data_IF_488913304080
#
_entry.id   IF_488913304080
#
_cell.length_a   1.000
_cell.length_b   1.000
_cell.length_c   1.000
_cell.angle_alpha   90.00
_cell.angle_beta   90.00
_cell.angle_gamma   90.00
#
_symmetry.space_group_name_H-M   'P 1'
#
loop_
_entity.id
_entity.type
_entity.pdbx_description
1 polymer ?
#
# COMPACT_ATOMS: atom_id res chain seq x y z
N UNK A 1 -37.28 50.86 -2.63
CA UNK A 1 -37.77 49.62 -3.03
C UNK A 1 -36.74 49.34 -3.74
N UNK A 2 -35.72 48.60 -3.32
CA UNK A 2 -34.52 47.85 -3.96
C UNK A 2 -34.86 46.75 -4.85
N UNK A 3 -34.94 47.10 -6.15
CA UNK A 3 -34.96 45.80 -7.08
C UNK A 3 -33.37 45.01 -6.60
N UNK A 4 -34.08 43.84 -6.32
CA UNK A 4 -32.85 42.87 -6.31
C UNK A 4 -32.85 42.55 -7.43
N UNK A 5 -31.33 42.11 -7.98
CA UNK A 5 -30.93 41.46 -9.43
C UNK A 5 -31.29 39.89 -9.02
N UNK A 6 -32.35 39.01 -9.73
CA UNK A 6 -32.64 37.62 -9.87
C UNK A 6 -31.48 37.29 -10.86
N UNK A 7 -30.97 36.51 -10.22
CA UNK A 7 -29.92 35.87 -11.24
C UNK A 7 -31.43 34.80 -11.60
N UNK A 8 -31.06 34.60 -13.02
CA UNK A 8 -32.01 33.92 -13.61
C UNK A 8 -31.66 32.82 -14.58
N UNK A 9 -32.13 31.78 -13.79
CA UNK A 9 -31.68 30.01 -14.33
C UNK A 9 -31.82 29.07 -13.33
N UNK A 10 -32.49 28.91 -12.53
CA UNK A 10 -32.70 27.32 -11.53
C UNK A 10 -34.19 27.28 -11.42
N UNK A 11 -34.40 26.04 -11.88
CA UNK A 11 -36.24 25.53 -11.32
C UNK A 11 -35.86 25.41 -9.77
N UNK A 12 -36.86 26.69 -8.78
CA UNK A 12 -36.83 26.57 -7.55
C UNK A 12 -37.06 24.94 -7.80
N UNK A 13 -36.70 23.98 -6.93
CA UNK A 13 -37.14 22.77 -6.53
C UNK A 13 -37.32 22.82 -5.04
N UNK A 14 -38.63 23.18 -4.93
CA UNK A 14 -39.24 23.31 -3.20
C UNK A 14 -38.21 22.30 -1.87
N UNK A 15 -38.74 20.86 -2.47
CA UNK A 15 -38.14 20.14 -2.03
C UNK A 15 -36.45 19.66 -1.76
N UNK A 16 -35.78 20.65 -2.70
CA UNK A 16 -34.23 20.58 -2.56
C UNK A 16 -33.59 20.73 -1.19
N UNK A 17 -33.12 20.14 -0.86
CA UNK A 17 -32.00 20.47 0.59
C UNK A 17 -30.60 21.38 0.24
N UNK A 18 -30.90 22.23 0.63
CA UNK A 18 -29.74 23.58 0.37
C UNK A 18 -29.08 23.86 1.80
N UNK A 19 -27.99 24.18 1.71
CA UNK A 19 -27.17 24.47 3.05
C UNK A 19 -27.89 25.95 3.22
N UNK A 20 -28.37 26.24 4.50
CA UNK A 20 -28.84 27.39 4.54
C UNK A 20 -27.71 28.05 6.68
N UNK A 21 -27.59 27.73 7.35
CA UNK A 21 -26.85 27.63 8.19
C UNK A 21 -25.30 26.77 8.42
N UNK A 22 -24.50 27.76 8.42
CA UNK A 22 -22.91 27.07 9.08
C UNK A 22 -22.62 27.39 10.82
N UNK A 23 -22.70 26.99 11.68
CA UNK A 23 -22.61 27.42 12.81
C UNK A 23 -20.65 26.44 13.21
N UNK A 24 -19.60 27.24 13.64
CA UNK A 24 -18.60 26.55 13.80
C UNK A 24 -18.10 27.18 15.06
N UNK A 25 -17.15 26.65 16.02
CA UNK A 25 -16.84 26.86 17.21
C UNK A 25 -15.48 26.17 17.29
N UNK A 26 -14.42 27.32 17.43
CA UNK A 26 -13.30 26.76 17.58
C UNK A 26 -12.44 26.37 16.57
N UNK A 27 -12.29 26.81 15.85
CA UNK A 27 -12.14 26.24 14.32
C UNK A 27 -11.32 27.13 13.12
N UNK A 28 -10.08 26.93 13.28
CA UNK A 28 -9.02 27.13 12.42
C UNK A 28 -8.44 28.42 13.40
N UNK A 29 -9.02 29.71 12.47
CA UNK A 29 -8.52 31.29 13.31
C UNK A 29 -9.63 32.05 13.57
N UNK A 30 -11.47 30.84 13.45
CA UNK A 30 -12.36 31.26 13.76
C UNK A 30 -12.45 30.72 15.70
N UNK A 31 -12.15 32.02 16.13
CA UNK A 31 -12.13 31.67 17.35
C UNK A 31 -13.68 31.67 18.71
N UNK A 32 -14.22 30.89 19.50
CA UNK A 32 -15.32 31.18 19.98
C UNK A 32 -16.42 30.80 18.79
N UNK A 33 -17.39 30.97 19.09
CA UNK A 33 -19.03 30.55 18.54
C UNK A 33 -19.11 31.51 17.40
N UNK A 34 -19.09 31.20 15.97
CA UNK A 34 -19.27 32.00 14.88
C UNK A 34 -20.97 31.30 14.46
N UNK A 35 -21.29 32.29 13.51
CA UNK A 35 -23.00 31.31 13.20
C UNK A 35 -23.14 32.55 11.88
N UNK A 36 -23.36 31.62 10.97
CA UNK A 36 -23.23 32.23 9.65
C UNK A 36 -24.63 31.85 8.97
N UNK A 37 -25.83 32.73 8.43
CA UNK A 37 -26.81 32.37 7.68
C UNK A 37 -26.52 31.81 5.94
N UNK A 38 -26.84 31.19 5.26
CA UNK A 38 -26.94 31.18 4.16
C UNK A 38 -28.29 31.79 3.10
N UNK A 39 -28.26 32.33 2.34
CA UNK A 39 -29.29 32.74 1.83
C UNK A 39 -29.82 31.76 0.59
N UNK A 40 -30.51 31.40 0.42
CA UNK A 40 -31.25 30.74 -1.06
C UNK A 40 -30.37 31.00 -2.33
N UNK A 41 -30.83 32.03 -2.44
CA UNK A 41 -30.17 32.96 -3.74
C UNK A 41 -28.83 33.16 -3.89
N UNK A 42 -27.97 32.51 -2.96
CA UNK A 42 -26.53 32.55 -2.90
C UNK A 42 -25.43 32.93 -1.67
N UNK A 43 -24.42 33.16 -1.31
CA UNK A 43 -23.93 33.40 -0.46
C UNK A 43 -22.52 34.01 -0.98
N UNK A 44 -21.67 35.20 -0.91
CA UNK A 44 -20.76 35.72 -1.30
C UNK A 44 -19.73 35.72 0.21
N UNK A 45 -18.49 35.10 0.33
CA UNK A 45 -17.36 35.51 1.18
C UNK A 45 -16.28 36.34 0.75
N UNK A 46 -16.36 37.62 1.03
CA UNK A 46 -15.05 38.41 0.95
C UNK A 46 -14.51 39.20 2.07
N UNK A 47 -13.17 39.44 1.75
CA UNK A 47 -12.28 40.08 3.02
C UNK A 47 -10.62 39.83 2.47
N UNK A 48 -9.85 40.58 3.03
CA UNK A 48 -8.53 40.34 2.98
C UNK A 48 -7.55 38.98 3.34
N UNK A 49 -6.57 38.74 2.78
CA UNK A 49 -5.94 37.92 2.96
C UNK A 49 -5.81 37.53 4.44
N UNK A 50 -5.78 35.99 5.19
CA UNK A 50 -5.78 35.69 6.57
C UNK A 50 -7.13 36.03 7.22
N UNK A 51 -8.12 36.61 6.80
CA UNK A 51 -9.03 36.97 7.50
C UNK A 51 -10.37 35.68 7.97
N UNK A 52 -9.98 34.57 7.49
CA UNK A 52 -10.81 33.40 7.79
C UNK A 52 -11.95 33.10 6.56
N UNK A 53 -12.04 33.13 5.38
CA UNK A 53 -12.44 32.71 4.38
C UNK A 53 -12.40 31.67 4.11
N UNK A 54 -11.22 31.06 3.83
CA UNK A 54 -10.77 29.44 3.39
C UNK A 54 -11.41 28.96 4.73
N UNK A 55 -10.88 29.33 5.86
CA UNK A 55 -11.13 28.53 7.09
C UNK A 55 -12.77 28.25 7.20
N UNK A 56 -13.51 29.08 7.24
CA UNK A 56 -14.86 28.60 6.76
C UNK A 56 -15.29 28.04 5.74
N UNK A 57 -14.71 27.92 4.77
CA UNK A 57 -15.13 26.35 3.64
C UNK A 57 -14.18 25.04 3.61
N UNK A 58 -13.40 25.60 4.29
CA UNK A 58 -12.34 24.50 5.06
C UNK A 58 -13.50 23.45 6.59
N UNK A 59 -14.12 24.12 7.00
CA UNK A 59 -15.43 23.48 8.27
C UNK A 59 -16.38 23.27 6.94
N UNK A 60 -16.93 23.53 6.59
CA UNK A 60 -17.74 22.78 5.61
C UNK A 60 -17.31 21.38 4.98
N UNK A 61 -16.05 21.38 4.28
CA UNK A 61 -15.50 21.03 4.19
C UNK A 61 -15.16 18.91 4.67
N UNK A 62 -14.63 19.94 5.98
CA UNK A 62 -14.63 18.86 7.24
C UNK A 62 -15.95 17.88 7.78
N UNK A 63 -16.76 18.28 7.23
CA UNK A 63 -18.31 17.67 7.53
C UNK A 63 -18.39 16.86 6.35
N UNK A 64 -18.05 17.63 5.35
CA UNK A 64 -18.82 16.67 4.31
C UNK A 64 -17.86 15.91 3.24
N UNK A 65 -16.44 15.57 4.09
CA UNK A 65 -15.53 14.77 2.74
C UNK A 65 -14.82 13.73 3.96
N UNK A 66 -15.00 12.55 3.39
CA UNK A 66 -14.07 11.53 3.97
C UNK A 66 -12.96 11.90 4.28
N UNK A 67 -12.40 11.75 5.79
CA UNK A 67 -10.71 12.26 6.09
C UNK A 67 -9.64 11.76 5.37
N UNK A 68 -9.51 10.66 4.47
CA UNK A 68 -8.56 10.57 3.85
C UNK A 68 -8.62 11.52 2.53
N UNK A 69 -9.70 12.09 1.84
CA UNK A 69 -9.42 13.05 0.81
C UNK A 69 -9.66 14.42 1.16
N UNK A 70 -9.83 14.61 2.44
CA UNK A 70 -9.93 16.06 2.89
C UNK A 70 -7.98 16.72 2.73
N UNK A 71 -8.18 18.03 2.26
CA UNK A 71 -7.24 18.84 1.88
C UNK A 71 -7.89 20.05 2.37
N UNK A 72 -6.98 20.45 3.68
CA UNK A 72 -7.43 21.72 3.95
C UNK A 72 -6.63 22.91 3.02
N UNK A 73 -7.34 23.87 3.18
CA UNK A 73 -6.44 25.30 2.40
C UNK A 73 -5.39 25.24 1.43
N UNK A 74 -5.96 23.86 0.42
CA UNK A 74 -4.96 23.84 -0.78
C UNK A 74 -4.49 24.94 -1.79
N UNK A 75 -4.93 25.83 -1.50
CA UNK A 75 -4.94 26.56 -2.78
C UNK A 75 -3.48 27.80 -1.86
N UNK A 76 -3.16 27.83 -0.92
CA UNK A 76 -2.06 28.40 -0.28
C UNK A 76 -0.79 26.95 0.01
N UNK A 77 -1.31 25.84 -0.27
CA UNK A 77 -0.68 24.69 -0.67
C UNK A 77 0.33 24.30 -1.60
N UNK A 78 -0.54 24.96 -2.77
CA UNK A 78 -0.09 24.54 -4.36
C UNK A 78 1.30 25.38 -4.46
N UNK A 79 1.18 26.94 -3.73
CA UNK A 79 2.40 28.14 -3.87
C UNK A 79 3.60 27.14 -3.34
N UNK A 80 3.43 26.62 -2.61
CA UNK A 80 4.27 26.36 -0.98
C UNK A 80 5.19 25.30 -0.91
N UNK A 81 5.14 24.19 -1.80
CA UNK A 81 5.90 23.28 -2.03
C UNK A 81 5.34 21.82 -1.15
N UNK A 82 5.52 20.51 -1.40
CA UNK A 82 5.63 19.52 -0.81
C UNK A 82 6.14 19.61 0.69
N UNK A 83 5.44 19.99 1.95
CA UNK A 83 6.01 19.80 3.62
C UNK A 83 5.09 20.27 4.51
N UNK A 84 4.21 21.42 3.79
CA UNK A 84 3.84 22.42 5.60
C UNK A 84 2.08 22.54 5.01
N UNK A 85 1.33 21.44 4.79
CA UNK A 85 -0.21 21.66 5.17
C UNK A 85 -0.73 22.00 6.63
N UNK A 86 -1.89 22.52 6.18
CA UNK A 86 -2.83 22.54 7.40
C UNK A 86 -3.06 21.60 7.70
N UNK A 87 -2.87 20.87 8.94
CA UNK A 87 -3.46 19.51 9.34
C UNK A 87 -5.11 19.64 10.11
N UNK A 88 -5.75 18.65 10.33
CA UNK A 88 -7.03 18.72 11.59
C UNK A 88 -6.77 19.39 12.49
N UNK A 89 -5.00 19.10 13.41
CA UNK A 89 -4.92 19.50 14.27
C UNK A 89 -4.97 21.17 14.67
N UNK A 90 -3.67 21.17 13.26
CA UNK A 90 -3.52 22.75 13.30
C UNK A 90 -4.74 23.54 13.20
N UNK A 91 -6.29 23.25 12.79
CA UNK A 91 -7.28 23.81 12.87
C UNK A 91 -8.00 23.78 14.02
N UNK A 92 -8.08 22.35 14.58
CA UNK A 92 -8.43 22.40 16.09
C UNK A 92 -7.79 23.56 17.13
N UNK A 93 -6.57 23.25 17.25
CA UNK A 93 -5.89 23.93 17.71
C UNK A 93 -5.88 25.65 17.36
N UNK A 94 -6.12 26.15 16.00
CA UNK A 94 -5.96 27.53 15.21
C UNK A 94 -4.23 27.92 15.26
N UNK A 95 -4.27 27.01 14.69
CA UNK A 95 -2.69 27.73 14.08
C UNK A 95 -2.80 28.94 13.28
N UNK A 96 -1.75 29.81 13.94
CA UNK A 96 -2.27 31.50 12.59
C UNK A 96 -0.70 31.82 12.82
N UNK A 97 0.24 31.78 12.81
CA UNK A 97 1.49 31.95 12.84
C UNK A 97 2.79 31.35 12.80
N UNK A 98 3.74 31.05 12.21
CA UNK A 98 5.21 29.93 12.45
C UNK A 98 5.92 31.38 13.29
N UNK A 99 6.08 31.03 14.47
CA UNK A 99 6.88 32.27 14.97
C UNK A 99 8.41 31.21 14.88
N UNK A 100 9.24 32.09 15.59
CA UNK A 100 10.45 31.39 16.18
C UNK A 100 10.52 31.40 17.34
N UNK A 101 10.92 29.88 17.72
CA UNK A 101 10.81 29.68 18.97
C UNK A 101 12.25 30.39 19.86
N UNK A 102 11.92 31.33 21.09
CA UNK A 102 12.60 32.38 21.81
C UNK A 102 14.33 31.50 22.13
N UNK A 103 13.72 30.05 22.25
CA UNK A 103 14.84 29.12 23.31
C UNK A 103 15.46 27.93 22.14
N UNK A 104 14.70 27.89 21.80
CA UNK A 104 15.19 26.51 20.48
C UNK A 104 15.80 27.07 19.07
N UNK A 105 15.47 28.65 18.67
CA UNK A 105 15.37 28.93 16.84
C UNK A 105 15.04 28.10 15.78
N UNK A 106 14.02 26.84 16.12
CA UNK A 106 13.02 26.29 15.66
C UNK A 106 11.70 27.01 15.28
N UNK A 107 11.07 27.04 14.17
CA UNK A 107 10.25 27.48 13.18
C UNK A 107 8.95 26.76 14.07
N UNK A 108 8.41 27.15 15.20
CA UNK A 108 7.55 26.71 16.19
C UNK A 108 5.88 27.54 15.24
N UNK A 109 4.63 26.68 15.33
CA UNK A 109 3.60 27.12 14.85
C UNK A 109 2.98 28.12 16.57
N UNK A 110 2.59 28.87 16.01
CA UNK A 110 1.92 29.70 17.68
C UNK A 110 -0.10 29.17 17.15
N UNK A 111 -0.62 28.62 17.89
CA UNK A 111 -1.77 27.98 18.51
C UNK A 111 -2.37 29.32 19.42
N UNK A 112 -3.90 29.07 18.55
CA UNK A 112 -4.60 30.41 19.41
C UNK A 112 -5.00 29.28 20.64
N UNK A 113 -5.60 28.04 20.94
CA UNK A 113 -5.61 27.29 22.01
C UNK A 113 -5.31 26.39 22.27
N UNK A 114 -3.60 26.52 22.80
CA UNK A 114 -2.39 25.49 23.20
C UNK A 114 -2.75 24.61 24.38
N UNK A 115 -4.17 24.28 25.16
CA UNK A 115 -4.34 23.25 26.09
C UNK A 115 -5.10 22.21 25.26
N UNK A 116 -5.92 21.56 25.92
CA UNK A 116 -6.79 20.56 25.57
C UNK A 116 -8.28 21.76 25.33
N UNK A 117 -8.93 21.51 23.93
CA UNK A 117 -9.94 21.74 23.30
C UNK A 117 -11.03 21.00 22.29
N UNK A 118 -11.78 21.78 22.21
CA UNK A 118 -12.92 20.88 21.62
C UNK A 118 -13.41 22.22 20.11
N UNK A 119 -13.51 21.30 18.96
CA UNK A 119 -14.39 22.26 17.84
C UNK A 119 -14.88 21.64 17.46
N UNK A 120 -16.52 22.46 16.96
CA UNK A 120 -17.66 21.64 16.65
C UNK A 120 -18.46 22.43 15.18
N UNK A 121 -19.03 21.92 14.75
CA UNK A 121 -19.33 22.42 13.25
C UNK A 121 -20.94 22.01 13.10
N UNK A 122 -21.77 23.21 12.82
CA UNK A 122 -22.68 22.63 12.29
C UNK A 122 -23.27 23.32 10.61
N UNK A 123 -23.57 21.88 10.30
CA UNK A 123 -24.13 22.59 8.70
C UNK A 123 -25.46 22.31 8.54
N UNK A 124 -26.43 23.51 8.32
CA UNK A 124 -27.73 23.10 8.47
C UNK A 124 -28.65 23.02 7.26
N UNK A 125 -29.27 22.34 6.42
CA UNK A 125 -29.95 21.99 5.16
C UNK A 125 -30.94 21.98 5.46
N UNK A 126 -31.86 23.02 4.72
CA UNK A 126 -33.04 23.07 4.96
C UNK A 126 -34.15 23.13 3.43
N UNK A 127 -35.03 22.49 3.31
CA UNK A 127 -36.37 22.48 2.29
C UNK A 127 -37.05 23.55 1.98
N UNK A 128 -37.45 23.84 1.37
CA UNK A 128 -38.44 25.05 0.99
C UNK A 128 -40.01 24.72 1.65
N UNK A 129 -39.68 23.70 2.32
CA UNK A 129 -41.13 23.46 3.06
C UNK A 129 -41.04 23.03 4.25
N UNK A 130 -40.41 23.57 5.37
CA UNK A 130 -40.20 23.72 6.13
C UNK A 130 -39.39 22.46 7.34
N UNK A 131 -38.86 21.46 6.66
CA UNK A 131 -37.77 20.56 6.55
C UNK A 131 -36.42 21.31 7.10
N UNK A 132 -35.98 20.65 8.41
CA UNK A 132 -33.99 21.55 8.34
C UNK A 132 -33.43 19.56 9.03
N UNK A 133 -32.36 19.19 8.43
CA UNK A 133 -31.49 18.31 8.42
C UNK A 133 -29.99 19.11 8.98
N UNK A 134 -29.67 18.93 10.34
CA UNK A 134 -28.02 19.57 10.74
C UNK A 134 -27.05 18.13 11.17
N UNK A 135 -26.15 18.40 10.16
CA UNK A 135 -24.98 17.70 9.83
C UNK A 135 -24.13 17.91 11.39
N UNK A 136 -23.42 17.51 11.84
CA UNK A 136 -22.91 17.63 12.68
C UNK A 136 -21.22 17.14 13.43
N UNK A 137 -20.69 17.63 13.20
CA UNK A 137 -18.66 17.24 13.54
C UNK A 137 -18.52 17.86 15.01
N UNK A 138 -18.13 17.10 15.66
CA UNK A 138 -17.39 17.73 17.19
C UNK A 138 -15.89 16.79 17.09
N UNK A 139 -15.04 17.67 17.19
CA UNK A 139 -13.65 17.51 17.47
C UNK A 139 -13.06 17.45 18.94
N UNK A 140 -12.55 16.67 19.77
CA UNK A 140 -11.69 16.61 21.28
C UNK A 140 -10.37 16.29 20.72
N UNK A 141 -9.59 17.43 21.51
CA UNK A 141 -8.34 17.32 21.54
C UNK A 141 -7.41 17.58 22.78
N UNK A 142 -6.48 16.20 23.41
CA UNK A 142 -6.34 16.60 24.72
C UNK A 142 -5.25 17.67 24.71
N UNK A 143 -4.98 18.23 26.04
CA UNK A 143 -3.53 19.13 25.91
C UNK A 143 -2.30 18.36 26.02
N UNK A 144 -1.20 18.68 25.35
CA UNK A 144 -0.14 17.81 24.65
C UNK A 144 -0.01 16.42 23.21
N UNK A 145 -1.47 16.50 23.14
CA UNK A 145 -1.41 15.83 21.66
C UNK A 145 -1.60 16.81 20.39
N UNK A 146 -0.68 16.68 20.19
CA UNK A 146 -0.68 17.00 18.28
C UNK A 146 -0.72 16.06 17.33
N UNK A 147 -1.08 14.63 17.52
CA UNK A 147 -1.11 14.18 16.36
C UNK A 147 -2.65 14.17 15.84
N UNK A 148 -2.63 13.78 14.61
CA UNK A 148 -4.31 13.52 14.01
C UNK A 148 -5.00 12.22 14.72
N UNK A 149 -3.88 10.93 15.27
CA UNK A 149 -4.67 10.14 15.63
C UNK A 149 -4.99 10.62 16.86
N UNK A 150 -5.03 11.30 17.65
CA UNK A 150 -4.75 12.06 18.97
C UNK A 150 -6.72 12.42 18.74
N UNK A 151 -6.88 13.15 18.17
CA UNK A 151 -8.20 14.02 17.61
C UNK A 151 -9.52 12.59 18.21
N UNK A 152 -10.46 12.80 19.15
CA UNK A 152 -11.39 11.84 19.52
C UNK A 152 -12.38 12.94 18.26
N UNK A 153 -12.95 12.06 17.96
CA UNK A 153 -14.00 12.48 16.50
C UNK A 153 -15.94 11.97 17.27
N UNK A 154 -16.78 13.10 16.90
CA UNK A 154 -18.42 12.26 16.87
C UNK A 154 -18.86 12.89 15.80
N UNK A 155 -19.66 12.27 15.16
CA UNK A 155 -20.34 12.87 14.30
C UNK A 155 -22.18 12.92 14.41
N UNK A 156 -23.00 13.88 14.04
CA UNK A 156 -23.96 13.63 14.67
C UNK A 156 -24.95 13.84 12.90
N UNK A 157 -26.22 13.72 13.37
CA UNK A 157 -27.20 14.59 12.14
C UNK A 157 -28.62 14.33 13.11
N UNK A 158 -29.22 15.53 13.27
CA UNK A 158 -30.13 15.94 13.80
C UNK A 158 -31.46 16.17 12.53
N UNK A 159 -32.55 15.81 12.54
CA UNK A 159 -33.93 16.28 11.81
C UNK A 159 -34.45 17.15 12.65
N UNK A 160 -35.43 17.96 12.22
CA UNK A 160 -35.95 19.00 12.72
C UNK A 160 -36.76 19.99 11.82
N UNK A 161 -37.58 20.89 12.53
CA UNK A 161 -38.65 21.95 11.65
C UNK A 161 -38.03 22.66 11.98
N UNK A 162 -37.58 23.81 10.48
CA UNK A 162 -37.11 25.00 10.46
C UNK A 162 -37.52 26.15 11.47
N UNK A 163 -38.66 26.09 11.86
CA UNK A 163 -38.26 26.98 13.12
C UNK A 163 -37.84 26.65 14.37
N UNK A 164 -37.72 25.74 14.80
CA UNK A 164 -36.83 24.74 15.83
C UNK A 164 -35.34 24.32 15.44
N UNK A 165 -34.47 25.41 15.10
CA UNK A 165 -32.71 25.00 14.66
C UNK A 165 -32.40 24.04 16.00
N UNK A 166 -31.70 23.33 15.27
CA UNK A 166 -30.45 22.70 15.99
C UNK A 166 -29.44 23.91 16.48
N UNK A 167 -29.42 24.27 17.85
CA UNK A 167 -28.21 25.12 18.11
C UNK A 167 -26.86 25.07 18.61
N UNK A 168 -25.90 25.01 18.12
CA UNK A 168 -24.20 24.15 18.21
C UNK A 168 -23.75 24.64 19.46
N UNK A 169 -24.38 25.32 20.10
CA UNK A 169 -24.33 25.80 21.59
C UNK A 169 -25.01 24.87 22.87
N UNK A 170 -25.66 24.33 22.59
CA UNK A 170 -26.47 23.65 23.62
C UNK A 170 -25.84 22.30 23.51
N UNK A 171 -24.58 22.05 22.55
CA UNK A 171 -23.78 20.94 22.86
C UNK A 171 -22.51 21.32 23.52
N UNK A 172 -22.47 22.41 23.90
CA UNK A 172 -20.79 22.76 24.30
C UNK A 172 -20.78 21.96 25.51
N UNK A 173 -21.54 22.03 26.42
CA UNK A 173 -21.81 21.92 27.87
C UNK A 173 -21.02 20.01 28.26
N UNK A 174 -21.06 19.32 26.74
CA UNK A 174 -20.75 17.90 27.02
C UNK A 174 -19.33 17.79 26.05
N UNK A 175 -18.67 18.84 25.43
CA UNK A 175 -17.30 18.91 24.96
C UNK A 175 -16.33 19.31 25.48
N UNK A 176 -16.97 20.03 26.90
CA UNK A 176 -15.43 20.85 27.12
C UNK A 176 -14.32 19.77 27.99
N UNK A 177 -14.68 18.65 28.19
CA UNK A 177 -14.08 17.92 28.94
C UNK A 177 -13.29 16.60 28.18
N UNK A 178 -13.73 16.80 26.98
CA UNK A 178 -14.06 15.44 26.38
C UNK A 178 -15.57 15.29 25.68
N UNK A 179 -15.47 14.20 24.61
CA UNK A 179 -17.08 14.46 24.13
C UNK A 179 -17.46 13.36 24.93
N UNK A 180 -19.09 13.97 25.61
CA UNK A 180 -19.86 12.76 26.63
C UNK A 180 -20.91 12.43 26.08
N UNK A 181 -20.40 11.35 25.19
CA UNK A 181 -21.49 10.49 24.06
C UNK A 181 -22.57 9.98 25.05
N UNK A 182 -22.67 9.92 26.20
CA UNK A 182 -23.74 9.20 26.97
C UNK A 182 -24.26 10.32 27.27
N UNK A 183 -24.18 11.38 28.10
CA UNK A 183 -24.69 12.29 28.06
C UNK A 183 -25.76 12.82 26.83
N UNK A 184 -24.63 13.22 25.70
CA UNK A 184 -25.65 13.19 24.31
C UNK A 184 -26.34 12.82 23.70
N UNK A 185 -26.62 11.77 23.57
CA UNK A 185 -26.89 10.94 23.38
C UNK A 185 -28.56 10.72 24.44
N UNK A 186 -28.54 10.79 25.48
CA UNK A 186 -29.61 10.78 26.62
C UNK A 186 -30.41 12.11 26.29
N UNK A 187 -29.97 13.91 26.41
CA UNK A 187 -29.95 14.92 25.95
C UNK A 187 -30.67 15.22 24.53
N UNK A 188 -29.51 14.84 23.78
CA UNK A 188 -30.33 15.26 22.09
C UNK A 188 -30.67 13.82 21.71
N UNK A 189 -32.08 13.59 22.18
CA UNK A 189 -32.69 12.12 21.87
C UNK A 189 -33.16 12.31 19.94
N UNK A 190 -32.95 13.50 19.44
CA UNK A 190 -33.98 13.44 18.06
C UNK A 190 -31.80 13.38 17.22
N UNK A 191 -31.21 13.51 17.94
CA UNK A 191 -29.93 13.69 17.27
C UNK A 191 -29.38 12.25 16.95
N UNK A 192 -29.13 11.53 15.81
CA UNK A 192 -28.63 10.20 15.76
C UNK A 192 -27.11 10.34 15.78
N UNK A 193 -26.27 9.90 16.63
CA UNK A 193 -24.73 9.84 16.44
C UNK A 193 -24.14 9.20 16.47
N UNK A 194 -22.86 9.19 15.36
CA UNK A 194 -21.97 8.18 14.87
C UNK A 194 -20.20 8.27 14.90
N UNK A 195 -19.72 7.14 15.72
CA UNK A 195 -18.77 7.29 15.23
C UNK A 195 -17.78 7.18 14.04
N UNK A 196 -18.28 6.00 13.52
CA UNK A 196 -18.02 6.17 12.15
C UNK A 196 -18.14 6.53 11.05
N UNK A 197 -16.87 7.74 9.90
CA UNK A 197 -17.72 8.53 8.89
C UNK A 197 -18.09 8.12 8.05
N UNK A 198 -17.72 6.35 7.49
CA UNK A 198 -18.85 5.76 6.75
C UNK A 198 -20.25 5.87 6.67
N UNK A 199 -20.64 5.50 8.25
CA UNK A 199 -21.72 5.14 9.00
C UNK A 199 -22.54 6.56 8.64
N UNK A 200 -21.93 7.52 9.38
CA UNK A 200 -22.58 9.30 8.90
C UNK A 200 -22.56 9.54 7.45
N UNK A 201 -21.65 9.26 6.43
CA UNK A 201 -21.74 9.67 5.19
C UNK A 201 -22.91 8.74 4.63
N UNK A 202 -23.25 7.70 4.79
CA UNK A 202 -24.32 6.91 4.20
C UNK A 202 -25.78 7.21 4.57
N UNK A 203 -25.40 7.89 5.76
CA UNK A 203 -26.58 8.46 6.79
C UNK A 203 -26.92 9.90 6.05
N UNK A 204 -26.22 10.41 6.05
CA UNK A 204 -26.70 12.29 5.39
C UNK A 204 -26.95 12.22 4.02
N UNK A 205 -26.34 11.28 2.96
CA UNK A 205 -26.55 11.11 1.52
C UNK A 205 -27.66 10.80 1.00
N UNK A 206 -28.46 10.06 1.93
CA UNK A 206 -29.92 9.77 1.96
C UNK A 206 -30.62 10.76 2.39
N UNK A 207 -30.66 11.80 3.24
CA UNK A 207 -31.17 12.40 3.90
C UNK A 207 -31.53 13.92 3.29
N UNK A 208 -29.69 14.08 2.83
CA UNK A 208 -29.28 15.69 1.73
C UNK A 208 -30.05 14.71 0.08
N UNK A 209 -30.59 13.19 -0.41
CA UNK A 209 -30.79 12.80 -1.35
C UNK A 209 -29.44 13.20 -2.22
N UNK A 210 -28.81 13.14 -2.33
CA UNK A 210 -27.02 12.73 -2.64
C UNK A 210 -27.04 11.37 -2.94
N UNK A 211 -26.89 10.33 -4.17
CA UNK A 211 -27.57 9.38 -5.08
C UNK A 211 -25.31 8.66 -4.64
N UNK A 212 -24.52 9.39 -4.72
CA UNK A 212 -23.22 8.90 -4.67
C UNK A 212 -22.36 9.47 -3.75
N UNK A 213 -20.98 8.61 -3.36
CA UNK A 213 -20.20 9.40 -2.82
C UNK A 213 -19.18 10.28 -3.75
N UNK A 214 -19.02 9.80 -5.24
CA UNK A 214 -18.66 10.74 -5.96
C UNK A 214 -19.08 11.75 -6.13
N UNK A 215 -20.76 11.53 -5.93
CA UNK A 215 -21.89 13.46 -6.07
C UNK A 215 -21.48 13.97 -5.06
N UNK A 216 -20.86 13.42 -3.49
CA UNK A 216 -20.45 14.01 -2.25
C UNK A 216 -19.31 14.69 -2.37
N UNK A 217 -17.93 13.75 -3.48
CA UNK A 217 -16.48 14.69 -3.36
C UNK A 217 -16.85 15.55 -4.72
N UNK A 218 -17.33 15.56 -5.74
CA UNK A 218 -17.47 16.56 -6.49
C UNK A 218 -18.70 17.96 -5.96
N UNK A 219 -19.50 17.50 -5.31
CA UNK A 219 -19.74 18.95 -4.30
C UNK A 219 -19.00 19.56 -3.27
N UNK A 220 -17.89 18.93 -2.40
CA UNK A 220 -16.82 19.64 -2.14
C UNK A 220 -16.14 20.22 -3.20
N UNK A 221 -15.53 19.34 -4.25
CA UNK A 221 -14.25 19.94 -5.10
C UNK A 221 -15.24 21.35 -6.21
N UNK A 222 -16.45 21.33 -5.98
CA UNK A 222 -17.05 22.93 -6.41
C UNK A 222 -17.50 23.60 -5.50
N UNK A 223 -17.62 23.22 -4.61
CA UNK A 223 -17.68 24.73 -3.11
C UNK A 223 -15.97 25.19 -3.13
N UNK A 224 -14.78 24.23 -3.28
CA UNK A 224 -13.70 24.65 -2.90
C UNK A 224 -13.08 25.41 -3.58
N UNK A 225 -13.95 26.03 -4.65
CA UNK A 225 -13.40 27.06 -5.96
C UNK A 225 -11.82 26.54 -6.01
N UNK A 226 -11.27 25.13 -5.81
CA UNK A 226 -10.14 25.25 -6.15
C UNK A 226 -9.86 25.14 -8.03
N UNK A 227 -8.87 25.57 -8.30
CA UNK A 227 -8.39 25.04 -9.85
C UNK A 227 -9.05 23.79 -10.70
N UNK A 228 -10.07 24.46 -11.49
CA UNK A 228 -9.94 23.11 -12.15
C UNK A 228 -9.35 23.51 -13.02
N UNK A 229 -7.89 23.09 -12.86
CA UNK A 229 -6.88 22.97 -13.65
C UNK A 229 -6.98 22.32 -15.03
N UNK A 230 -7.88 21.10 -15.22
CA UNK A 230 -8.32 20.37 -16.03
C UNK A 230 -10.26 20.03 -15.77
N UNK A 231 -10.99 20.84 -16.57
CA UNK A 231 -12.69 20.07 -16.41
C UNK A 231 -12.49 18.55 -17.00
N UNK A 232 -11.71 18.07 -18.00
CA UNK A 232 -11.53 16.61 -18.19
C UNK A 232 -10.98 15.40 -16.60
N UNK A 233 -10.51 15.65 -16.22
CA UNK A 233 -10.36 15.52 -14.82
C UNK A 233 -11.35 15.43 -13.72
N UNK A 234 -11.87 16.64 -13.66
CA UNK A 234 -13.38 16.60 -13.27
C UNK A 234 -13.93 14.94 -13.11
N UNK A 235 -14.68 15.57 -15.07
CA UNK A 235 -15.47 14.46 -14.96
C UNK A 235 -15.14 12.75 -15.33
N UNK A 236 -13.77 12.95 -15.51
CA UNK A 236 -12.67 11.37 -15.64
C UNK A 236 -13.27 10.31 -14.06
N UNK A 237 -12.81 11.82 -13.43
CA UNK A 237 -12.57 10.78 -11.96
C UNK A 237 -13.67 10.91 -11.45
N UNK A 238 -14.98 11.89 -10.93
CA UNK A 238 -16.24 12.01 -10.53
C UNK A 238 -17.46 12.13 -10.77
N UNK A 239 -17.78 11.90 -12.39
CA UNK A 239 -18.76 12.04 -13.21
C UNK A 239 -19.04 10.73 -14.06
N UNK A 240 -17.81 10.21 -14.14
CA UNK A 240 -17.80 8.93 -14.96
C UNK A 240 -17.30 7.76 -13.85
N UNK A 241 -18.62 6.67 -14.01
CA UNK A 241 -18.02 5.73 -12.95
C UNK A 241 -17.15 4.64 -13.76
N UNK A 242 -16.45 4.06 -12.67
CA UNK A 242 -15.29 3.18 -13.56
C UNK A 242 -16.11 1.88 -13.85
N UNK A 243 -16.19 1.50 -15.46
CA UNK A 243 -16.80 0.40 -15.98
C UNK A 243 -16.42 -0.88 -14.97
N UNK A 244 -17.01 -1.83 -14.84
CA UNK A 244 -16.94 -3.06 -14.12
C UNK A 244 -16.19 -3.81 -15.42
N UNK A 245 -15.44 -3.17 -16.70
CA UNK A 245 -14.98 -4.13 -17.21
C UNK A 245 -13.58 -4.28 -17.12
N UNK A 246 -13.21 -3.04 -16.13
CA UNK A 246 -11.46 -3.03 -15.84
C UNK A 246 -11.57 -4.11 -14.49
N UNK A 247 -12.36 -4.63 -13.92
CA UNK A 247 -12.03 -5.96 -13.08
C UNK A 247 -12.13 -7.08 -13.74
N UNK A 248 -12.84 -6.82 -14.66
CA UNK A 248 -13.05 -8.39 -15.71
C UNK A 248 -11.43 -8.14 -16.00
N UNK A 249 -10.31 -7.23 -16.64
CA UNK A 249 -9.43 -7.43 -17.10
C UNK A 249 -8.18 -7.33 -15.65
N UNK A 250 -8.57 -6.92 -15.01
CA UNK A 250 -7.82 -7.51 -13.66
C UNK A 250 -7.92 -8.92 -13.54
N UNK A 251 -9.05 -9.19 -13.28
CA UNK A 251 -8.86 -10.72 -13.38
C UNK A 251 -8.81 -11.63 -14.37
N UNK A 252 -8.63 -10.95 -15.51
CA UNK A 252 -7.71 -11.60 -16.59
C UNK A 252 -6.16 -12.08 -16.56
N UNK A 253 -5.69 -10.76 -16.14
CA UNK A 253 -4.22 -10.35 -15.95
C UNK A 253 -3.87 -11.50 -14.61
N UNK A 254 -4.75 -11.43 -13.66
CA UNK A 254 -4.31 -12.71 -12.23
C UNK A 254 -4.25 -13.96 -12.70
N UNK A 255 -5.42 -14.75 -13.43
CA UNK A 255 -5.75 -15.51 -14.20
C UNK A 255 -4.44 -16.16 -15.33
N UNK A 256 -4.11 -15.22 -16.14
CA UNK A 256 -3.06 -15.36 -17.05
C UNK A 256 -1.83 -15.73 -16.42
N UNK A 257 -1.07 -14.91 -14.99
CA UNK A 257 -0.32 -15.03 -14.16
C UNK A 257 -0.19 -16.53 -13.44
N UNK A 258 -1.01 -16.87 -12.71
CA UNK A 258 -1.40 -18.10 -12.28
C UNK A 258 -1.08 -19.27 -13.66
N UNK A 259 -1.78 -19.78 -14.42
CA UNK A 259 -1.74 -20.24 -15.60
C UNK A 259 -0.12 -20.15 -16.09
N UNK A 260 0.53 -18.88 -16.67
CA UNK A 260 1.93 -18.94 -16.81
C UNK A 260 2.70 -19.63 -15.70
N UNK A 261 2.44 -19.58 -14.63
CA UNK A 261 3.47 -20.25 -13.37
C UNK A 261 3.01 -21.58 -13.51
N UNK A 262 2.14 -22.22 -13.82
CA UNK A 262 1.59 -23.38 -13.71
C UNK A 262 2.67 -24.06 -14.76
N UNK A 263 3.16 -23.52 -16.37
CA UNK A 263 3.56 -24.02 -17.13
C UNK A 263 4.89 -23.73 -17.27
N UNK A 264 5.09 -22.88 -16.46
CA UNK A 264 6.96 -22.89 -16.38
C UNK A 264 6.77 -24.01 -15.30
N UNK A 265 6.44 -24.09 -14.58
CA UNK A 265 6.82 -25.67 -13.43
C UNK A 265 6.41 -26.53 -14.25
N UNK A 266 5.48 -26.87 -15.26
CA UNK A 266 5.39 -28.16 -15.94
C UNK A 266 6.57 -28.09 -17.08
N UNK A 267 7.07 -27.05 -17.61
CA UNK A 267 8.38 -26.88 -18.47
C UNK A 267 9.69 -27.53 -17.18
N UNK A 268 10.11 -26.50 -16.16
CA UNK A 268 10.83 -27.28 -15.19
C UNK A 268 11.23 -28.72 -15.03
N UNK A 269 9.92 -29.17 -14.67
CA UNK A 269 10.06 -30.83 -14.39
C UNK A 269 10.32 -31.29 -16.26
N UNK A 270 9.72 -31.25 -17.18
CA UNK A 270 10.09 -31.62 -18.15
C UNK A 270 11.67 -31.66 -18.34
N UNK A 271 11.90 -30.59 -18.31
CA UNK A 271 13.56 -30.11 -18.12
C UNK A 271 14.39 -30.99 -17.30
N UNK A 272 13.79 -30.77 -15.77
CA UNK A 272 14.83 -31.84 -15.06
C UNK A 272 14.48 -33.56 -15.51
N UNK A 273 13.70 -33.84 -15.79
CA UNK A 273 13.58 -35.64 -16.46
C UNK A 273 14.18 -35.21 -17.50
N UNK A 274 14.37 -34.49 -18.37
CA UNK A 274 15.36 -34.73 -20.04
C UNK A 274 16.75 -35.02 -19.36
N UNK A 275 17.36 -33.76 -18.53
CA UNK A 275 18.27 -33.75 -18.24
C UNK A 275 19.38 -35.38 -17.53
N UNK A 276 18.01 -35.62 -16.22
CA UNK A 276 18.41 -36.87 -15.64
C UNK A 276 18.31 -38.17 -16.33
N UNK A 277 17.29 -38.37 -17.20
CA UNK A 277 17.17 -39.86 -17.93
C UNK A 277 18.67 -40.21 -18.28
N UNK A 278 19.72 -39.70 -18.87
CA UNK A 278 20.99 -40.39 -19.10
C UNK A 278 21.90 -40.40 -17.95
N UNK A 279 21.37 -40.56 -17.17
CA UNK A 279 22.51 -40.62 -16.17
C UNK A 279 22.27 -41.73 -15.71
N UNK A 280 21.50 -42.60 -15.84
CA UNK A 280 21.53 -44.00 -15.68
C UNK A 280 22.23 -45.11 -16.52
N UNK A 281 21.97 -44.55 -18.29
CA UNK A 281 23.22 -45.45 -19.11
C UNK A 281 24.28 -44.74 -18.84
N UNK A 282 24.80 -43.04 -18.86
CA UNK A 282 26.06 -43.22 -17.83
C UNK A 282 26.42 -43.74 -16.89
N UNK A 283 25.43 -44.42 -15.96
CA UNK A 283 26.40 -45.24 -15.21
C UNK A 283 26.52 -46.76 -15.50
N UNK A 284 25.56 -47.01 -15.93
CA UNK A 284 25.82 -48.43 -16.78
C UNK A 284 27.26 -48.61 -17.58
N UNK A 285 27.63 -47.40 -18.32
CA UNK A 285 28.44 -47.16 -19.18
C UNK A 285 30.12 -47.03 -18.32
N UNK A 286 29.94 -46.07 -17.08
CA UNK A 286 31.04 -45.95 -16.37
C UNK A 286 31.40 -47.21 -15.45
N UNK A 287 30.50 -48.18 -14.91
CA UNK A 287 30.56 -49.22 -14.17
C UNK A 287 31.43 -50.47 -15.35
N UNK A 288 30.88 -50.65 -16.49
CA UNK A 288 31.50 -51.38 -17.32
C UNK A 288 33.08 -50.86 -17.56
N UNK A 289 33.17 -49.53 -17.56
CA UNK A 289 34.66 -48.75 -18.08
C UNK A 289 35.44 -49.23 -16.98
N UNK A 290 34.75 -49.00 -15.84
CA UNK A 290 35.63 -49.45 -14.68
C UNK A 290 36.05 -50.90 -14.27
N UNK A 291 35.00 -51.68 -14.56
CA UNK A 291 35.01 -53.04 -14.36
C UNK A 291 36.32 -54.05 -15.50
N UNK A 292 36.01 -53.01 -16.40
CA UNK A 292 37.21 -53.35 -17.85
C UNK A 292 38.53 -52.68 -17.30
N UNK A 293 38.88 -51.64 -16.39
CA UNK A 293 39.94 -51.26 -15.92
C UNK A 293 40.53 -51.79 -15.01
N UNK A 294 39.73 -52.10 -13.81
CA UNK A 294 40.09 -53.67 -13.03
C UNK A 294 40.84 -54.99 -13.75
N UNK A 295 40.19 -55.46 -14.53
CA UNK A 295 40.35 -56.51 -15.27
C UNK A 295 42.05 -56.52 -15.65
N UNK A 296 41.85 -55.34 -16.69
CA UNK A 296 43.27 -54.82 -17.43
C UNK A 296 44.27 -54.53 -16.02
N UNK A 297 43.84 -54.02 -15.32
CA UNK A 297 45.04 -53.82 -14.15
C UNK A 297 45.75 -55.35 -13.26
N UNK A 298 44.47 -55.92 -13.31
CA UNK A 298 45.00 -57.47 -12.75
C UNK A 298 45.93 -58.17 -13.58
N UNK A 299 45.49 -58.22 -15.14
CA UNK A 299 46.09 -58.57 -16.11
C UNK A 299 47.86 -58.10 -15.99
N UNK A 300 47.89 -56.85 -16.05
CA UNK A 300 49.11 -56.27 -15.75
C UNK A 300 49.59 -56.36 -15.00
N UNK A 301 49.21 -56.66 -13.31
CA UNK A 301 49.91 -56.91 -12.34
C UNK A 301 50.55 -58.41 -12.70
N UNK A 302 50.01 -59.67 -13.38
CA UNK A 302 50.41 -60.69 -13.49
C UNK A 302 51.08 -60.43 -14.55
N UNK A 303 51.69 -59.87 -15.21
CA UNK A 303 52.09 -60.15 -16.48
C UNK A 303 53.60 -60.47 -16.21
N UNK A 304 54.61 -59.19 -14.88
CA UNK A 304 55.64 -59.92 -14.84
C UNK A 304 55.80 -61.19 -14.44
N UNK A 305 55.04 -61.50 -13.38
CA UNK A 305 55.33 -63.19 -12.88
C UNK A 305 55.25 -64.24 -14.49
N UNK A 306 54.25 -63.94 -14.83
CA UNK A 306 54.12 -64.69 -16.27
C UNK A 306 55.09 -64.70 -17.33
N UNK A 307 55.50 -63.58 -17.45
CA UNK A 307 56.89 -63.71 -17.74
C UNK A 307 58.38 -64.11 -17.51
N UNK A 308 58.38 -63.65 -16.32
CA UNK A 308 58.98 -64.63 -15.51
C UNK A 308 59.20 -66.06 -15.44
N UNK A 309 58.13 -66.55 -15.69
CA UNK A 309 57.96 -68.00 -15.44
C UNK A 309 58.69 -68.57 -16.92
N UNK A 310 58.12 -67.94 -17.76
CA UNK A 310 57.97 -68.43 -19.33
C UNK A 310 59.84 -68.10 -19.72
N UNK A 311 60.34 -66.98 -19.61
CA UNK A 311 61.63 -67.04 -19.70
C UNK A 311 62.64 -67.53 -18.51
N UNK A 312 62.31 -67.85 -17.49
CA UNK A 312 63.15 -69.36 -16.84
C UNK A 312 63.08 -70.52 -17.37
N UNK A 313 61.38 -71.23 -17.80
CA UNK A 313 61.35 -72.42 -18.80
C UNK A 313 62.46 -71.76 -20.13
N UNK A 314 62.74 -71.23 -20.89
CA UNK A 314 63.59 -71.06 -21.80
C UNK A 314 65.01 -70.73 -21.83
N UNK A 315 65.15 -70.45 -20.53
CA UNK A 315 66.32 -70.47 -20.47
C UNK A 315 67.09 -71.66 -19.76
N UNK A 316 65.74 -72.40 -18.86
CA UNK A 316 66.30 -73.72 -18.39
C UNK A 316 66.27 -74.89 -19.29
N UNK A 317 65.45 -74.85 -20.80
CA UNK A 317 65.29 -75.73 -22.17
C UNK A 317 67.05 -75.54 -23.04
N UNK A 318 67.60 -74.09 -22.99
CA UNK A 318 68.64 -73.38 -23.54
C UNK A 318 69.66 -74.43 -22.57
N UNK A 319 69.76 -74.13 -21.08
CA UNK A 319 70.97 -74.78 -20.20
C UNK A 319 70.65 -76.45 -20.80
N UNK A 320 69.82 -76.91 -20.30
CA UNK A 320 69.68 -78.15 -21.05
C UNK A 320 70.02 -78.97 -22.22
N UNK A 321 69.77 -77.86 -23.14
CA UNK A 321 70.71 -77.89 -24.48
C UNK A 321 72.24 -78.11 -24.61
N UNK A 322 72.44 -76.58 -23.94
CA UNK A 322 74.01 -75.96 -23.71
C UNK A 322 75.01 -77.55 -22.76
N UNK A 323 74.21 -78.10 -21.81
CA UNK A 323 74.68 -79.15 -20.79
C UNK A 323 74.75 -80.31 -21.91
N UNK A 324 73.77 -80.61 -22.68
CA UNK A 324 74.22 -81.97 -23.12
C UNK A 324 74.94 -82.08 -24.62
N UNK A 325 75.11 -80.09 -25.07
CA UNK A 325 76.40 -80.43 -26.20
C UNK A 325 77.64 -80.53 -25.40
N UNK A 326 77.82 -80.13 -23.97
CA UNK A 326 79.10 -79.81 -23.21
C UNK A 326 79.48 -81.55 -23.08
N UNK A 327 78.56 -82.35 -22.66
CA UNK A 327 79.23 -83.96 -22.36
C UNK A 327 79.28 -84.31 -23.77
N UNK A 328 78.64 -84.33 -24.99
CA UNK A 328 78.78 -84.79 -25.92
C UNK A 328 80.33 -84.38 -26.60
N UNK A 329 80.86 -82.79 -26.12
CA UNK A 329 82.03 -82.24 -26.51
C UNK A 329 83.50 -83.15 -25.87
N UNK A 330 82.97 -82.61 -24.39
CA UNK A 330 83.46 -83.81 -23.42
C UNK A 330 83.51 -85.39 -23.39
N UNK A 331 83.26 -86.12 -24.27
CA UNK A 331 83.43 -87.45 -25.03
C UNK A 331 83.98 -87.77 -26.22
N UNK A 332 83.84 -86.49 -27.18
CA UNK A 332 84.57 -86.46 -28.28
C UNK A 332 85.91 -85.84 -27.95
N UNK A 333 86.51 -84.96 -26.33
CA UNK A 333 87.74 -84.88 -26.08
C UNK A 333 88.40 -85.96 -25.57
N UNK A 334 87.52 -86.83 -24.64
CA UNK A 334 88.00 -87.94 -24.19
C UNK A 334 88.36 -89.13 -25.53
N UNK A 335 87.40 -89.34 -26.19
CA UNK A 335 87.92 -90.12 -27.23
C UNK A 335 89.06 -89.92 -28.22
N UNK A 336 88.87 -87.84 -28.21
CA UNK A 336 90.45 -88.33 -29.18
C UNK A 336 91.67 -88.02 -28.15
N UNK A 337 91.63 -88.16 -26.94
CA UNK A 337 92.63 -88.21 -26.01
C UNK A 337 93.64 -90.15 -25.90
N UNK A 338 92.06 -90.63 -25.92
CA UNK A 338 92.25 -91.83 -25.91
C UNK A 338 92.99 -92.73 -27.47
N UNK A 339 92.86 -91.84 -28.30
CA UNK A 339 93.64 -91.94 -29.72
C UNK A 339 94.82 -91.44 -29.44
N UNK A 340 94.97 -90.27 -29.16
CA UNK A 340 96.42 -89.72 -29.19
C UNK A 340 97.57 -91.00 -28.34
N UNK A 341 96.55 -91.39 -27.21
CA UNK A 341 97.67 -91.98 -26.40
C UNK A 341 97.91 -93.10 -26.77
N UNK A 342 97.23 -93.91 -27.85
CA UNK A 342 97.39 -95.08 -28.78
C UNK A 342 98.06 -95.11 -29.79
N UNK A 343 98.64 -93.91 -30.27
CA UNK A 343 99.40 -93.13 -31.08
C UNK A 343 101.03 -92.91 -30.67
N UNK A 344 101.18 -93.10 -29.25
CA UNK A 344 102.58 -92.81 -28.58
C UNK A 344 102.97 -94.15 -28.67
#
# INVERSE_FOLDING_TARGET
MTEALQLSGAPEHPAQMRLSRIQVCNWGTLDGYHDVKVPRKGFLVTGGSGSGKSTLIDAVSAVLVPPANLRFNAAAQEEAGRGSGRTLVSYIRGAWRRGADAESGDLASVYLRPKATFSAIALTYSDGTGHSVTLLLMLYLRSGDNSATGVKRLHGIGEHPSDQPLELPDLFGYLRSGIDKRALKREMSHVRFHDSYSAFASAFRRRLGIASESAQLLLHRTLSAKSLSSLDQLFRDFMLDVPGTFAVADRAVEQFAELRQAHRSVVDVRDQIAHLSPLADLKVSRDRFRDRAAELHAESESFPAVQAAVTTELVEEELRAARGALVAAEATVASARDRLDAER
#
